data_IF_648025174597
#
_entry.id   IF_648025174597
#
_cell.length_a   1.000
_cell.length_b   1.000
_cell.length_c   1.000
_cell.angle_alpha   90.00
_cell.angle_beta   90.00
_cell.angle_gamma   90.00
#
_symmetry.space_group_name_H-M   'P 1'
#
loop_
_entity.id
_entity.type
_entity.pdbx_description
1 polymer ?
#
# COMPACT_ATOMS: atom_id res chain seq x y z
N UNK A 1 -12.05 -3.71 28.30
CA UNK A 1 -11.00 -3.41 27.50
C UNK A 1 -9.84 -2.73 28.10
N UNK A 2 -8.77 -3.15 28.33
CA UNK A 2 -7.37 -2.47 28.58
C UNK A 2 -6.75 -2.13 27.18
N UNK A 3 -6.70 -0.53 27.34
CA UNK A 3 -6.12 0.24 25.84
C UNK A 3 -4.41 0.61 26.69
N UNK A 4 -3.70 -0.04 26.23
CA UNK A 4 -2.20 0.84 26.87
C UNK A 4 -1.96 1.50 25.89
N UNK A 5 -1.53 2.74 26.72
CA UNK A 5 -1.02 3.96 25.42
C UNK A 5 1.15 3.48 25.20
N UNK A 6 1.05 3.08 23.88
CA UNK A 6 2.37 3.32 23.30
C UNK A 6 3.48 3.92 22.10
N UNK A 7 3.37 5.44 22.63
CA UNK A 7 3.85 6.43 21.64
C UNK A 7 5.04 5.95 20.68
N UNK A 8 5.98 5.35 21.72
CA UNK A 8 7.29 4.67 21.10
C UNK A 8 7.09 3.43 19.45
N UNK A 9 5.86 2.84 19.53
CA UNK A 9 5.53 2.36 18.22
C UNK A 9 4.89 3.15 16.79
N UNK A 10 4.44 4.35 17.55
CA UNK A 10 3.73 5.42 16.62
C UNK A 10 4.44 5.63 15.08
N UNK A 11 5.77 5.56 15.09
CA UNK A 11 6.29 5.73 13.74
C UNK A 11 6.10 4.16 12.90
N UNK A 12 6.39 3.14 13.41
CA UNK A 12 5.83 2.26 13.18
C UNK A 12 4.88 1.62 12.16
N UNK A 13 3.46 2.62 12.57
CA UNK A 13 2.88 2.62 12.04
C UNK A 13 2.75 3.54 10.91
N UNK A 14 3.37 4.13 10.09
CA UNK A 14 3.69 5.38 9.46
C UNK A 14 4.67 4.62 8.23
N UNK A 15 4.38 5.03 6.85
CA UNK A 15 5.37 4.64 5.98
C UNK A 15 6.81 5.65 6.17
N UNK A 16 7.25 6.27 7.30
CA UNK A 16 7.88 7.31 7.30
C UNK A 16 9.46 6.48 7.54
N UNK A 17 9.44 5.36 8.17
CA UNK A 17 10.98 4.79 8.38
C UNK A 17 11.19 4.00 7.02
N UNK A 18 10.34 3.66 6.05
CA UNK A 18 10.71 3.54 4.81
C UNK A 18 10.92 4.27 3.64
N UNK A 19 10.86 5.43 3.76
CA UNK A 19 11.26 6.62 2.69
C UNK A 19 12.31 6.20 2.14
N UNK A 20 13.51 6.05 2.77
CA UNK A 20 14.76 6.05 2.66
C UNK A 20 15.21 4.61 2.62
N UNK A 21 14.12 3.51 2.79
CA UNK A 21 14.44 2.00 2.70
C UNK A 21 14.63 1.43 1.06
N UNK A 22 15.64 1.18 0.55
CA UNK A 22 15.70 0.32 -0.75
C UNK A 22 14.51 -0.46 -0.67
N UNK A 23 13.99 0.09 -2.56
CA UNK A 23 12.44 -0.74 -2.68
C UNK A 23 11.42 -0.08 -1.92
N UNK A 24 11.65 -0.12 -0.78
CA UNK A 24 10.52 0.28 -0.44
C UNK A 24 10.12 1.81 -0.81
N UNK A 25 10.90 2.67 -0.65
CA UNK A 25 11.07 3.73 -1.13
C UNK A 25 10.19 3.77 -2.73
N UNK A 26 10.18 2.77 -3.43
CA UNK A 26 9.70 2.91 -4.35
C UNK A 26 8.20 3.77 -5.05
N UNK A 27 7.66 3.03 -3.85
CA UNK A 27 5.86 3.37 -3.74
C UNK A 27 5.90 2.98 -2.62
N UNK A 28 4.83 4.50 -2.21
CA UNK A 28 4.70 4.51 -0.50
C UNK A 28 2.78 5.04 -0.95
N UNK A 29 2.52 4.44 0.11
CA UNK A 29 0.87 5.18 0.54
C UNK A 29 0.95 6.01 2.16
N UNK A 30 0.13 6.40 2.07
CA UNK A 30 0.19 7.77 3.36
C UNK A 30 -0.38 6.49 4.94
N UNK A 31 -1.19 5.63 4.55
CA UNK A 31 -1.78 5.02 5.09
C UNK A 31 -0.84 3.37 5.60
N UNK A 32 -0.01 3.29 4.84
CA UNK A 32 0.95 2.07 5.28
C UNK A 32 1.91 1.98 6.20
N UNK A 33 1.30 1.09 7.35
CA UNK A 33 3.19 1.08 8.09
C UNK A 33 4.50 0.52 7.30
N UNK A 34 5.33 0.65 8.51
CA UNK A 34 6.62 0.48 8.28
C UNK A 34 6.91 -0.78 8.22
N UNK A 35 7.60 -1.57 7.60
CA UNK A 35 8.46 -2.78 7.41
C UNK A 35 9.06 -3.07 8.76
N UNK A 36 9.53 -2.23 9.60
CA UNK A 36 9.89 -2.07 10.62
C UNK A 36 8.68 -2.95 11.94
N UNK A 37 7.79 -2.95 11.59
CA UNK A 37 6.83 -3.26 12.40
C UNK A 37 6.31 -4.80 11.53
N UNK A 38 6.85 -4.75 10.70
CA UNK A 38 5.92 -6.54 10.37
C UNK A 38 7.44 -7.79 10.79
N UNK A 39 8.69 -6.85 10.37
CA UNK A 39 10.08 -7.49 11.11
C UNK A 39 10.10 -7.82 12.52
N UNK A 40 9.88 -6.77 12.69
CA UNK A 40 9.30 -7.26 14.70
C UNK A 40 8.60 -8.23 14.41
N UNK A 41 7.47 -7.72 14.27
CA UNK A 41 6.56 -8.83 14.43
C UNK A 41 7.09 -10.33 14.56
N UNK A 42 7.73 -10.61 13.22
CA UNK A 42 8.38 -11.77 12.67
C UNK A 42 9.11 -12.21 13.70
N UNK A 43 10.10 -11.46 14.01
CA UNK A 43 11.05 -11.87 15.05
C UNK A 43 10.55 -12.45 16.67
N UNK A 44 9.19 -11.61 16.79
CA UNK A 44 8.56 -11.77 17.93
C UNK A 44 7.43 -12.79 18.26
N UNK A 45 7.02 -13.30 17.18
CA UNK A 45 6.23 -14.50 16.94
C UNK A 45 6.85 -15.71 16.56
N UNK A 46 8.12 -16.21 15.95
CA UNK A 46 8.99 -16.82 15.48
C UNK A 46 8.63 -17.24 14.64
N UNK A 47 8.32 -16.40 13.11
CA UNK A 47 7.76 -17.00 11.76
C UNK A 47 9.21 -16.97 10.91
N UNK A 48 9.33 -18.02 10.53
CA UNK A 48 10.12 -18.68 9.91
C UNK A 48 9.96 -19.16 8.31
N UNK A 49 10.61 -19.75 7.35
CA UNK A 49 11.12 -19.86 6.25
C UNK A 49 9.20 -20.74 5.86
N UNK A 50 8.82 -21.98 7.01
CA UNK A 50 8.12 -22.46 6.99
C UNK A 50 6.69 -21.99 6.95
N UNK A 51 6.29 -20.74 7.50
CA UNK A 51 5.65 -20.03 7.79
C UNK A 51 5.08 -18.93 6.96
N UNK A 52 3.35 -19.66 6.91
CA UNK A 52 3.01 -18.38 5.91
C UNK A 52 1.90 -17.22 6.49
N UNK A 53 2.43 -16.13 6.37
CA UNK A 53 1.95 -14.63 6.47
C UNK A 53 0.76 -14.05 5.81
N UNK A 54 0.00 -13.68 5.76
CA UNK A 54 -1.32 -13.29 5.01
C UNK A 54 -1.38 -11.71 5.72
N UNK A 55 -1.67 -10.91 4.37
CA UNK A 55 -2.04 -9.73 4.51
C UNK A 55 -2.86 -9.34 3.69
N UNK A 56 -4.36 -9.43 4.19
CA UNK A 56 -5.64 -9.38 3.65
C UNK A 56 -5.84 -7.61 2.78
N UNK A 57 -4.68 -6.55 2.85
CA UNK A 57 -5.27 -5.47 2.24
C UNK A 57 -3.47 -5.51 2.00
N UNK A 58 -3.06 -5.78 1.37
CA UNK A 58 -1.88 -5.64 0.98
C UNK A 58 -1.30 -4.24 0.55
N UNK A 59 -2.06 -3.36 0.21
CA UNK A 59 -1.51 -2.00 -0.64
C UNK A 59 -0.27 -2.41 -1.43
N UNK A 60 0.87 -1.54 -0.72
CA UNK A 60 2.11 -1.25 -1.35
C UNK A 60 3.24 -2.26 -1.24
N UNK A 61 2.25 -3.44 -0.48
CA UNK A 61 3.41 -4.68 -0.48
C UNK A 61 4.49 -4.69 0.96
N UNK A 62 3.90 -4.62 1.83
CA UNK A 62 5.32 -3.79 2.85
C UNK A 62 4.99 -5.18 3.36
N UNK A 63 4.04 -5.54 3.82
CA UNK A 63 4.49 -7.02 4.60
C UNK A 63 4.86 -7.85 3.92
N UNK A 64 4.43 -8.01 2.64
CA UNK A 64 5.09 -9.48 1.38
C UNK A 64 6.87 -9.03 0.93
N UNK A 65 6.96 -7.49 0.94
CA UNK A 65 8.66 -7.55 0.91
C UNK A 65 9.33 -7.74 2.33
N UNK A 66 8.65 -7.57 3.48
CA UNK A 66 9.41 -7.72 4.57
C UNK A 66 9.86 -9.01 4.71
N UNK A 67 8.64 -10.14 4.38
CA UNK A 67 8.58 -11.49 4.61
C UNK A 67 9.45 -11.94 3.75
N UNK A 68 9.37 -11.71 2.49
CA UNK A 68 10.61 -11.82 1.50
C UNK A 68 12.36 -11.40 2.06
N UNK A 69 12.55 -10.53 2.70
CA UNK A 69 13.45 -10.63 3.20
C UNK A 69 14.26 -11.76 4.38
N UNK A 70 12.71 -12.13 4.77
CA UNK A 70 13.43 -13.06 5.80
C UNK A 70 13.43 -14.47 4.91
N UNK A 71 12.83 -14.54 4.30
CA UNK A 71 12.53 -15.57 3.40
C UNK A 71 10.99 -16.49 3.93
N UNK A 72 10.08 -15.85 4.30
CA UNK A 72 8.72 -16.43 4.74
C UNK A 72 7.68 -15.63 3.62
N UNK A 73 7.27 -17.20 3.58
CA UNK A 73 5.96 -16.94 2.81
C UNK A 73 5.30 -16.47 3.02
N UNK A 74 4.39 -15.80 1.58
CA UNK A 74 3.48 -14.59 2.18
C UNK A 74 2.15 -14.91 1.13
N UNK A 75 1.11 -14.08 1.15
CA UNK A 75 -0.01 -13.96 0.61
C UNK A 75 -0.40 -12.59 0.64
N UNK A 76 -0.69 -11.78 -0.02
CA UNK A 76 -1.10 -10.73 0.03
C UNK A 76 -2.30 -10.21 -0.73
N UNK A 77 -3.53 -9.89 -0.39
CA UNK A 77 -4.98 -9.57 -1.26
C UNK A 77 -4.88 -8.04 -1.15
N UNK A 78 -5.43 -7.55 -2.21
CA UNK A 78 -6.21 -6.21 -2.30
C UNK A 78 -7.32 -6.44 -3.28
N UNK A 79 -8.04 -4.85 -3.84
CA UNK A 79 -8.68 -4.97 -4.68
C UNK A 79 -8.25 -3.42 -5.70
N UNK A 80 -7.43 -2.78 -5.41
CA UNK A 80 -7.35 -1.94 -5.90
C UNK A 80 -5.91 -2.12 -7.22
N UNK A 81 -5.85 -2.56 -8.61
CA UNK A 81 -5.20 -2.36 -9.48
C UNK A 81 -3.76 -1.97 -8.89
N UNK A 82 -3.91 -0.62 -8.44
CA UNK A 82 -2.53 -0.10 -8.79
C UNK A 82 -1.53 -0.53 -7.01
N UNK A 83 -2.68 -1.23 -5.98
CA UNK A 83 -2.02 -1.97 -4.82
C UNK A 83 -1.14 -3.47 -5.65
N UNK A 84 -1.95 -4.02 -6.10
CA UNK A 84 -1.56 -5.55 -6.68
C UNK A 84 0.09 -5.06 -7.96
N UNK A 85 -0.44 -3.90 -8.30
CA UNK A 85 0.56 -4.04 -9.31
C UNK A 85 2.04 -3.36 -8.58
N UNK A 86 2.39 -2.53 -7.48
CA UNK A 86 3.14 -2.24 -6.89
C UNK A 86 3.99 -3.19 -5.73
N UNK A 87 2.80 -3.82 -4.93
CA UNK A 87 3.02 -5.13 -4.79
C UNK A 87 4.21 -6.14 -4.93
N UNK A 88 3.75 -6.36 -6.53
CA UNK A 88 4.37 -7.37 -7.26
C UNK A 88 5.50 -6.61 -7.88
N UNK A 89 5.44 -5.56 -8.52
CA UNK A 89 6.63 -4.80 -8.71
C UNK A 89 7.79 -4.98 -7.65
N UNK A 90 7.78 -4.72 -6.42
CA UNK A 90 8.50 -4.81 -5.03
C UNK A 90 8.76 -5.62 -5.29
N UNK A 91 7.80 -7.11 -5.38
CA UNK A 91 8.70 -8.46 -4.98
C UNK A 91 8.67 -9.73 -5.72
N UNK A 92 8.65 -8.57 -6.90
CA UNK A 92 9.56 -9.48 -8.13
C UNK A 92 10.60 -10.47 -7.77
N UNK A 93 11.41 -11.34 -7.71
CA UNK A 93 12.89 -11.28 -8.87
C UNK A 93 13.05 -10.60 -10.10
N UNK A 94 14.24 -9.84 -9.71
CA UNK A 94 14.65 -9.50 -11.02
C UNK A 94 16.02 -9.75 -11.34
N UNK A 95 16.25 -10.01 -12.97
CA UNK A 95 17.51 -9.91 -13.32
C UNK A 95 18.10 -8.48 -13.65
N UNK A 96 19.10 -8.19 -12.53
CA UNK A 96 19.37 -7.17 -12.32
C UNK A 96 20.21 -6.63 -13.79
N UNK A 97 21.34 -7.63 -14.41
CA UNK A 97 21.75 -6.84 -15.70
C UNK A 97 21.26 -7.11 -16.90
N UNK A 98 19.94 -7.90 -17.15
CA UNK A 98 19.29 -7.29 -18.17
C UNK A 98 17.99 -6.41 -17.99
N UNK A 99 17.72 -6.04 -16.94
CA UNK A 99 17.41 -4.35 -16.54
C UNK A 99 18.02 -3.51 -16.79
N UNK A 100 19.33 -3.42 -16.78
CA UNK A 100 20.38 -2.56 -16.76
C UNK A 100 20.39 -2.21 -18.38
N UNK A 101 20.40 -3.46 -19.05
CA UNK A 101 20.11 -3.60 -20.67
C UNK A 101 18.99 -2.52 -21.34
N UNK A 102 17.84 -3.00 -20.62
CA UNK A 102 16.36 -2.05 -20.45
C UNK A 102 16.56 -0.84 -20.41
N UNK A 103 16.74 -0.39 -18.94
CA UNK A 103 16.79 1.06 -18.82
C UNK A 103 17.78 2.01 -20.00
N UNK A 104 19.09 1.17 -20.38
CA UNK A 104 19.81 2.36 -21.05
C UNK A 104 18.65 2.12 -22.30
N UNK A 105 17.83 1.56 -23.12
CA UNK A 105 17.31 1.59 -24.45
C UNK A 105 16.48 2.34 -24.20
N UNK A 106 15.62 2.11 -23.01
CA UNK A 106 14.81 3.69 -22.46
C UNK A 106 14.84 4.76 -22.43
N UNK A 107 16.04 4.63 -21.89
CA UNK A 107 16.73 6.18 -21.98
C UNK A 107 17.24 6.71 -23.50
N UNK A 108 16.97 5.85 -24.38
CA UNK A 108 17.86 6.40 -25.13
C UNK A 108 16.96 6.53 -26.29
N UNK A 109 15.33 5.72 -25.59
CA UNK A 109 14.50 6.01 -26.95
C UNK A 109 13.73 7.32 -27.12
N UNK A 110 13.76 7.27 -28.56
CA UNK A 110 12.76 8.45 -29.88
C UNK A 110 11.89 7.91 -29.33
N UNK A 111 10.32 8.00 -28.41
CA UNK A 111 9.32 7.78 -28.67
C UNK A 111 7.99 8.71 -28.51
N UNK A 112 6.97 8.71 -29.75
CA UNK A 112 6.20 9.04 -29.88
C UNK A 112 5.13 8.14 -29.62
N UNK A 113 3.61 9.10 -29.01
CA UNK A 113 2.72 8.64 -28.51
C UNK A 113 2.26 7.75 -29.48
N UNK A 114 1.25 6.66 -29.92
CA UNK A 114 0.62 6.33 -30.19
C UNK A 114 -0.65 6.36 -30.57
N UNK A 115 -1.00 7.63 -28.83
CA UNK A 115 -2.30 8.00 -28.74
C UNK A 115 -1.87 9.51 -28.20
N UNK A 116 -3.32 10.60 -28.75
CA UNK A 116 -2.81 12.29 -27.27
C UNK A 116 -3.35 11.64 -26.47
N UNK A 117 -2.69 11.85 -25.03
CA UNK A 117 -2.82 12.11 -23.83
C UNK A 117 -4.03 12.56 -23.65
N UNK A 118 -4.96 12.21 -22.48
CA UNK A 118 -6.43 12.40 -22.08
C UNK A 118 -6.21 14.42 -22.04
N UNK A 119 -7.20 15.19 -22.37
CA UNK A 119 -6.95 16.98 -22.03
C UNK A 119 -6.78 16.71 -20.41
N UNK A 120 -7.88 15.98 -19.55
CA UNK A 120 -7.09 16.60 -18.32
C UNK A 120 -5.96 16.41 -17.48
N UNK A 121 -4.89 15.80 -18.85
CA UNK A 121 -3.72 14.98 -18.08
C UNK A 121 -2.64 16.75 -17.96
N UNK A 122 -2.98 17.72 -19.48
CA UNK A 122 -2.77 19.23 -19.30
C UNK A 122 -2.34 20.27 -18.45
N UNK A 123 -3.64 19.60 -17.12
CA UNK A 123 -3.52 20.30 -15.83
C UNK A 123 -2.51 19.88 -14.99
N UNK A 124 -1.94 18.84 -14.89
CA UNK A 124 -1.29 18.12 -13.96
C UNK A 124 0.16 17.87 -14.29
N UNK A 125 0.78 17.96 -15.64
CA UNK A 125 1.88 18.18 -16.39
C UNK A 125 2.14 19.71 -17.38
N UNK A 126 3.31 19.74 -17.32
CA UNK A 126 4.30 20.71 -18.17
C UNK A 126 3.74 20.19 -19.46
N UNK A 127 3.67 21.12 -20.48
CA UNK A 127 3.60 20.97 -22.12
C UNK A 127 4.21 20.26 -22.77
N UNK A 128 3.78 19.40 -23.40
CA UNK A 128 4.52 18.19 -24.15
C UNK A 128 4.75 17.03 -23.15
N UNK A 129 4.82 17.22 -21.69
CA UNK A 129 5.44 16.22 -21.04
C UNK A 129 4.14 14.94 -21.33
N UNK A 130 2.79 15.02 -21.28
CA UNK A 130 2.46 13.38 -21.49
C UNK A 130 2.34 13.04 -22.42
N UNK A 131 2.98 13.08 -24.06
CA UNK A 131 3.54 12.93 -24.65
C UNK A 131 4.39 12.23 -24.74
N UNK A 132 5.27 12.44 -24.55
CA UNK A 132 6.98 12.00 -23.73
C UNK A 132 6.52 10.89 -22.68
N UNK A 133 5.25 11.14 -22.16
CA UNK A 133 5.35 9.56 -20.99
C UNK A 133 4.60 8.76 -21.70
N UNK A 134 3.85 8.99 -22.64
CA UNK A 134 2.94 7.99 -23.27
C UNK A 134 3.99 7.27 -24.63
N UNK A 135 4.71 8.31 -24.62
CA UNK A 135 5.68 7.56 -26.00
C UNK A 135 6.16 6.65 -25.18
N UNK A 136 6.97 6.79 -24.43
CA UNK A 136 7.80 5.62 -23.16
C UNK A 136 7.34 4.54 -23.04
N UNK A 137 5.98 4.57 -22.42
CA UNK A 137 5.00 4.10 -21.96
C UNK A 137 5.02 2.54 -22.63
N UNK A 138 4.56 3.20 -24.22
CA UNK A 138 4.47 2.28 -25.61
C UNK A 138 5.90 1.56 -25.83
N UNK A 139 6.96 1.97 -25.61
CA UNK A 139 8.32 1.22 -25.68
C UNK A 139 7.98 0.58 -24.60
N UNK A 140 8.37 0.82 -23.24
CA UNK A 140 8.36 -0.28 -21.93
C UNK A 140 7.52 -1.43 -22.44
N UNK A 141 6.28 -1.04 -23.20
CA UNK A 141 4.80 -2.29 -22.87
C UNK A 141 5.09 -3.06 -23.68
N UNK A 142 6.35 -3.37 -24.64
CA UNK A 142 6.35 -3.95 -25.32
C UNK A 142 7.45 -5.02 -24.88
N UNK A 143 8.70 -4.46 -23.63
CA UNK A 143 9.47 -5.33 -22.98
C UNK A 143 8.32 -6.82 -22.31
N UNK A 144 9.25 -7.86 -21.54
CA UNK A 144 8.75 -8.77 -21.15
C UNK A 144 8.09 -8.34 -19.77
N UNK A 145 7.61 -9.14 -19.21
CA UNK A 145 6.47 -8.55 -17.43
C UNK A 145 7.79 -8.08 -16.96
N UNK A 146 8.74 -8.69 -16.31
CA UNK A 146 9.58 -8.48 -14.58
C UNK A 146 10.24 -6.68 -15.47
N UNK A 147 10.75 -6.47 -16.56
CA UNK A 147 11.06 -5.08 -17.29
C UNK A 147 10.57 -4.24 -17.60
N UNK A 148 8.94 -4.72 -17.84
CA UNK A 148 7.76 -3.66 -17.96
C UNK A 148 7.28 -3.60 -16.69
N UNK A 149 7.44 -4.17 -16.23
CA UNK A 149 6.60 -3.59 -14.64
C UNK A 149 7.91 -3.12 -13.90
N UNK A 150 8.97 -3.08 -13.41
CA UNK A 150 10.25 -2.44 -12.92
C UNK A 150 10.45 -0.72 -13.61
N UNK A 151 9.98 -0.87 -15.22
CA UNK A 151 10.04 0.41 -15.86
C UNK A 151 8.92 1.29 -15.96
N UNK A 152 8.10 1.00 -15.98
CA UNK A 152 6.28 1.39 -15.57
C UNK A 152 6.29 2.06 -14.10
N UNK A 153 7.07 1.08 -13.24
CA UNK A 153 7.19 1.72 -11.55
C UNK A 153 7.77 3.33 -11.95
N UNK A 154 9.40 3.07 -12.49
CA UNK A 154 9.78 4.12 -12.55
C UNK A 154 9.90 5.28 -13.15
N UNK A 155 9.06 5.06 -14.38
CA UNK A 155 8.22 6.10 -15.39
C UNK A 155 7.17 6.82 -14.80
N UNK A 156 6.28 5.88 -13.98
CA UNK A 156 5.45 6.72 -12.74
C UNK A 156 5.97 7.56 -12.00
N UNK A 157 6.67 6.97 -11.29
CA UNK A 157 7.77 8.10 -10.07
C UNK A 157 8.02 8.84 -10.73
N UNK A 158 8.66 9.08 -11.95
CA UNK A 158 9.35 10.20 -12.60
C UNK A 158 8.30 11.12 -12.70
N UNK A 159 7.51 10.48 -13.63
CA UNK A 159 5.96 11.84 -14.10
C UNK A 159 5.57 12.27 -12.96
N UNK A 160 5.65 11.54 -11.78
CA UNK A 160 4.93 12.32 -10.71
C UNK A 160 5.54 13.12 -9.72
N UNK A 161 7.20 13.28 -10.13
CA UNK A 161 8.32 14.12 -9.66
C UNK A 161 8.44 15.09 -10.42
N UNK A 162 7.59 15.16 -11.55
CA UNK A 162 7.72 16.46 -12.73
C UNK A 162 6.34 16.49 -13.05
N UNK A 163 5.43 16.29 -12.10
CA UNK A 163 3.81 17.25 -12.34
C UNK A 163 3.75 17.88 -11.25
N UNK A 164 2.53 18.92 -11.74
CA UNK A 164 2.50 19.91 -10.75
C UNK A 164 1.07 19.48 -9.73
N UNK A 165 1.08 18.39 -9.59
CA UNK A 165 0.28 17.37 -8.78
C UNK A 165 0.92 17.43 -7.36
N UNK A 166 -0.33 17.92 -6.33
CA UNK A 166 0.21 17.48 -4.98
C UNK A 166 -1.06 16.66 -4.28
N UNK A 167 -0.96 15.89 -4.06
CA UNK A 167 -1.90 15.59 -2.64
C UNK A 167 -1.98 15.97 -1.29
N UNK A 168 -3.14 16.62 -1.64
CA UNK A 168 -3.88 17.22 0.05
C UNK A 168 -4.93 16.44 0.45
N UNK A 169 -4.74 15.72 1.54
CA UNK A 169 -5.76 14.73 2.34
C UNK A 169 -5.64 13.33 0.64
N UNK A 170 -7.16 13.49 0.32
CA UNK A 170 -8.21 13.13 -0.97
C UNK A 170 -8.15 13.55 -1.98
N UNK A 171 -7.27 15.15 -1.78
CA UNK A 171 -8.09 15.85 -3.22
C UNK A 171 -6.84 15.99 -3.48
N UNK A 172 -6.46 15.58 -5.25
CA UNK A 172 -5.14 16.09 -6.04
C UNK A 172 -5.11 17.61 -6.14
N UNK A 173 -4.56 18.42 -5.47
CA UNK A 173 -4.49 19.99 -6.22
C UNK A 173 -3.55 19.61 -7.08
N UNK A 174 -3.72 21.28 -8.14
CA UNK A 174 -2.54 21.79 -8.42
C UNK A 174 -1.89 22.80 -8.39
N UNK A 175 -0.71 22.70 -8.22
CA UNK A 175 0.65 23.48 -7.51
C UNK A 175 1.68 23.78 -8.82
N UNK A 176 1.41 24.60 -9.99
CA UNK A 176 2.83 24.72 -11.16
C UNK A 176 3.86 25.54 -10.11
N UNK A 177 4.83 24.91 -10.45
CA UNK A 177 6.49 24.84 -9.97
C UNK A 177 7.61 24.89 -11.07
N UNK A 178 8.25 25.01 -11.13
CA UNK A 178 9.43 24.79 -12.22
C UNK A 178 9.87 23.11 -11.92
N UNK A 179 9.75 22.52 -12.52
CA UNK A 179 10.27 20.83 -12.57
C UNK A 179 11.98 20.77 -13.25
N UNK A 180 12.24 19.54 -12.93
CA UNK A 180 13.82 19.35 -13.56
C UNK A 180 13.50 18.49 -14.93
N UNK A 181 14.21 18.69 -15.64
CA UNK A 181 13.97 17.88 -17.00
C UNK A 181 13.24 16.49 -16.77
N UNK A 182 12.66 16.21 -17.33
CA UNK A 182 12.28 14.63 -17.35
C UNK A 182 12.88 13.39 -17.58
N UNK A 183 13.59 13.19 -18.76
CA UNK A 183 14.36 12.38 -19.19
C UNK A 183 15.64 12.26 -17.44
N UNK A 184 16.65 13.52 -17.20
CA UNK A 184 17.36 13.66 -16.28
C UNK A 184 16.84 12.87 -14.87
N UNK A 185 15.17 13.56 -14.39
CA UNK A 185 14.49 12.32 -13.64
C UNK A 185 14.41 11.33 -13.40
N UNK A 186 13.89 10.92 -14.58
CA UNK A 186 13.46 9.22 -14.93
C UNK A 186 15.02 8.64 -14.75
N UNK A 187 16.14 8.97 -15.45
CA UNK A 187 17.54 8.35 -15.27
C UNK A 187 17.86 7.92 -14.11
N UNK A 188 17.64 9.27 -13.21
CA UNK A 188 18.20 9.09 -11.58
C UNK A 188 17.19 8.37 -11.01
N UNK A 189 15.86 8.23 -10.81
CA UNK A 189 15.18 6.89 -10.41
C UNK A 189 15.54 5.65 -10.63
N UNK A 190 15.45 5.52 -12.43
CA UNK A 190 16.05 3.97 -12.68
C UNK A 190 17.09 3.45 -11.97
N UNK A 191 18.20 4.24 -12.24
CA UNK A 191 19.36 4.03 -11.51
C UNK A 191 19.64 3.95 -9.70
N UNK A 192 18.61 4.98 -9.40
CA UNK A 192 18.36 4.81 -7.84
C UNK A 192 17.38 3.16 -7.34
N UNK A 193 16.46 2.80 -8.46
CA UNK A 193 16.07 1.65 -8.33
C UNK A 193 17.02 -0.12 -8.56
N UNK A 194 17.85 0.31 -9.57
CA UNK A 194 18.70 -1.06 -9.88
C UNK A 194 19.80 -0.72 -8.45
N UNK A 195 20.18 0.00 -7.93
CA UNK A 195 20.98 0.16 -7.10
C UNK A 195 20.12 -0.55 -5.38
N UNK A 196 18.90 0.39 -5.75
CA UNK A 196 18.31 -0.43 -4.77
C UNK A 196 17.59 -2.16 -5.17
N UNK A 197 17.93 -2.83 -5.98
CA UNK A 197 17.84 -4.02 -6.19
C UNK A 197 19.38 -5.03 -5.39
N UNK A 198 20.47 -4.20 -5.81
CA UNK A 198 21.62 -4.64 -5.16
C UNK A 198 21.63 -4.57 -3.77
N UNK A 199 21.45 -3.74 -3.30
CA UNK A 199 21.62 -3.38 -1.97
C UNK A 199 20.55 -3.86 -0.72
N UNK A 200 19.22 -4.13 -1.13
CA UNK A 200 18.78 -4.88 -0.67
C UNK A 200 18.38 -6.52 -0.60
N UNK A 201 18.91 -7.34 0.34
CA UNK A 201 19.00 -8.58 0.71
C UNK A 201 18.20 -9.11 0.68
N UNK A 202 17.21 -9.70 -0.15
CA UNK A 202 16.16 -11.00 -0.18
C UNK A 202 16.22 -12.75 0.00
N UNK A 203 15.49 -12.91 -0.07
CA UNK A 203 15.53 -14.65 -0.33
C UNK A 203 14.36 -14.84 -2.14
N UNK A 204 14.74 -15.77 -2.70
CA UNK A 204 14.44 -15.59 -3.68
C UNK A 204 12.59 -16.11 -3.93
N UNK A 205 11.99 -16.56 -2.20
CA UNK A 205 10.99 -16.33 -2.34
C UNK A 205 9.77 -15.34 -2.58
N UNK A 206 8.95 -15.62 -3.78
CA UNK A 206 7.80 -14.62 -4.14
C UNK A 206 6.68 -15.01 -3.68
N UNK A 207 6.12 -13.77 -2.97
CA UNK A 207 4.65 -13.82 -1.94
C UNK A 207 3.78 -13.79 -3.77
N UNK A 208 2.78 -14.60 -3.04
CA UNK A 208 1.03 -15.28 -3.86
C UNK A 208 0.86 -13.82 -3.53
N UNK A 209 0.40 -12.75 -4.68
CA UNK A 209 -0.67 -11.84 -4.53
C UNK A 209 -1.91 -12.48 -6.06
N UNK A 210 -2.83 -11.98 -5.27
CA UNK A 210 -4.23 -11.78 -5.46
C UNK A 210 -5.08 -10.78 -5.51
N UNK A 211 -5.74 -10.60 -6.87
CA UNK A 211 -7.17 -9.55 -6.24
C UNK A 211 -7.93 -10.63 -6.11
N UNK A 212 -8.62 -10.19 -4.63
CA UNK A 212 -9.59 -10.70 -3.76
C UNK A 212 -9.56 -9.85 -2.98
N UNK A 213 -10.92 -9.48 -2.50
CA UNK A 213 -12.11 -9.28 -1.41
C UNK A 213 -11.71 -9.65 0.14
N UNK A 214 -11.20 -8.69 0.96
CA UNK A 214 -10.42 -9.55 2.40
C UNK A 214 -11.71 -10.25 3.11
N UNK A 215 -12.89 -9.83 2.57
CA UNK A 215 -13.91 -10.95 3.14
C UNK A 215 -14.32 -11.83 2.72
N UNK A 216 -13.32 -12.44 1.30
CA UNK A 216 -13.61 -13.58 0.84
C UNK A 216 -12.27 -14.11 -0.09
N UNK A 217 -11.35 -14.23 1.22
CA UNK A 217 -9.76 -14.77 0.28
C UNK A 217 -9.83 -16.27 -0.05
N UNK A 218 -10.12 -17.27 0.55
CA UNK A 218 -10.82 -18.28 -0.33
C UNK A 218 -9.37 -19.43 -0.16
N UNK A 219 -8.99 -18.99 0.81
CA UNK A 219 -7.71 -19.77 1.20
C UNK A 219 -7.88 -21.27 2.10
N UNK A 220 -6.93 -22.22 2.19
CA UNK A 220 -7.64 -23.42 2.69
C UNK A 220 -7.72 -22.89 4.41
N UNK A 221 -8.49 -23.56 5.44
CA UNK A 221 -8.96 -23.03 6.55
C UNK A 221 -7.84 -23.98 7.54
N UNK A 222 -7.43 -23.03 8.22
CA UNK A 222 -6.21 -22.88 8.82
C UNK A 222 -4.52 -23.67 8.26
N UNK A 223 -4.64 -22.28 7.36
CA UNK A 223 -3.40 -22.58 6.78
C UNK A 223 -2.49 -21.80 6.87
N UNK A 224 -2.73 -20.54 7.54
CA UNK A 224 -2.02 -19.39 7.78
C UNK A 224 -1.54 -19.40 9.12
N UNK A 225 0.02 -19.05 9.34
CA UNK A 225 0.72 -19.09 10.65
C UNK A 225 0.54 -17.33 11.55
N UNK A 226 0.10 -16.60 10.59
CA UNK A 226 -0.05 -15.25 11.31
C UNK A 226 -0.88 -14.32 9.86
N UNK A 227 -1.24 -13.34 10.48
CA UNK A 227 -1.49 -11.83 9.57
C UNK A 227 -1.03 -11.01 10.11
N UNK A 228 -0.84 -9.62 9.23
CA UNK A 228 -0.19 -8.48 9.37
C UNK A 228 -0.66 -7.49 8.61
N UNK A 229 -1.13 -6.25 8.77
CA UNK A 229 -2.36 -5.74 8.08
C UNK A 229 -2.96 -4.91 8.25
N UNK A 230 -3.62 -3.71 7.95
CA UNK A 230 -4.34 -2.30 7.96
C UNK A 230 -5.04 -2.41 7.07
N UNK A 231 -6.16 -2.77 7.55
CA UNK A 231 -7.71 -2.26 6.61
C UNK A 231 -8.09 -0.65 6.27
N UNK A 232 -8.91 -0.76 5.02
CA UNK A 232 -9.15 0.96 4.92
C UNK A 232 -9.65 1.24 6.33
N UNK A 233 -8.95 2.81 6.51
CA UNK A 233 -9.90 3.48 7.60
C UNK A 233 -11.08 4.14 7.54
N UNK A 234 -11.73 3.75 8.67
CA UNK A 234 -13.58 4.56 8.18
C UNK A 234 -13.30 6.10 8.04
N UNK A 235 -13.67 6.42 7.19
CA UNK A 235 -13.93 7.33 6.38
C UNK A 235 -12.70 8.14 5.14
N UNK A 236 -12.19 7.17 5.31
CA UNK A 236 -11.13 7.15 4.45
C UNK A 236 -11.22 6.15 3.01
N UNK A 237 -12.48 6.63 2.49
CA UNK A 237 -12.61 6.34 0.86
C UNK A 237 -12.25 6.88 -0.21
N UNK A 238 -10.78 7.70 -0.19
CA UNK A 238 -10.64 8.83 -1.52
C UNK A 238 -9.29 8.32 -1.63
N UNK A 239 -8.88 7.31 -1.82
CA UNK A 239 -7.74 6.54 -2.41
C UNK A 239 -7.99 6.57 -3.89
N UNK A 240 -8.82 6.11 -4.31
CA UNK A 240 -9.48 6.32 -5.71
C UNK A 240 -8.86 7.52 -6.54
N UNK A 241 -9.36 8.58 -6.08
CA UNK A 241 -9.24 10.18 -6.54
C UNK A 241 -7.88 10.39 -6.38
N UNK A 242 -6.97 10.38 -5.31
CA UNK A 242 -5.63 10.76 -4.80
C UNK A 242 -4.26 10.09 -6.08
N UNK A 243 -4.86 8.42 -5.92
CA UNK A 243 -4.05 7.85 -7.40
C UNK A 243 -4.39 7.97 -8.63
N UNK A 244 -4.76 8.63 -8.94
CA UNK A 244 -5.89 9.18 -10.56
C UNK A 244 -4.28 9.31 -11.53
N UNK A 245 -3.56 9.72 -11.27
CA UNK A 245 -2.83 10.23 -11.91
C UNK A 245 -1.34 8.83 -12.03
N UNK A 246 -1.20 7.86 -11.11
CA UNK A 246 -0.63 7.13 -11.32
C UNK A 246 -1.42 5.70 -11.66
N UNK A 247 -2.40 5.53 -11.82
CA UNK A 247 -3.15 4.85 -12.52
C UNK A 247 -3.29 4.80 -13.84
N UNK A 248 -3.66 6.03 -14.22
CA UNK A 248 -3.17 6.99 -15.74
C UNK A 248 -1.60 6.51 -16.39
N UNK A 249 -0.93 6.81 -15.79
CA UNK A 249 0.60 6.66 -16.02
C UNK A 249 0.82 4.77 -16.38
N UNK A 250 0.42 4.18 -14.85
CA UNK A 250 0.37 2.75 -15.44
C UNK A 250 -0.32 1.87 -16.43
N UNK A 251 -1.36 2.70 -17.19
CA UNK A 251 -2.51 2.43 -17.62
C UNK A 251 -3.35 1.11 -17.27
N UNK A 252 -3.28 1.67 -16.12
CA UNK A 252 -4.46 0.90 -15.14
C UNK A 252 -6.07 1.23 -15.15
N UNK A 253 -6.88 0.24 -15.14
CA UNK A 253 -8.44 0.91 -15.63
C UNK A 253 -8.71 1.10 -14.59
N UNK A 254 -9.01 2.83 -13.82
CA UNK A 254 -9.94 3.05 -12.62
C UNK A 254 -11.61 1.88 -12.37
N UNK A 255 -11.30 1.81 -10.79
CA UNK A 255 -12.34 0.55 -10.51
C UNK A 255 -13.27 1.59 -9.77
N UNK A 256 -14.70 1.58 -9.39
CA UNK A 256 -15.87 2.20 -8.92
C UNK A 256 -15.66 1.93 -7.35
N UNK A 257 -15.95 3.48 -7.01
CA UNK A 257 -15.43 3.10 -4.95
C UNK A 257 -16.81 2.35 -4.67
N UNK A 258 -17.64 2.13 -4.66
CA UNK A 258 -18.42 1.27 -4.07
C UNK A 258 -18.20 -0.08 -4.03
N UNK A 259 -17.51 -1.06 -4.58
CA UNK A 259 -17.10 -2.11 -4.32
C UNK A 259 -16.08 -2.46 -3.28
N UNK A 260 -15.40 -0.91 -2.82
CA UNK A 260 -14.28 -0.96 -1.67
C UNK A 260 -14.47 -1.34 -0.37
N UNK A 261 -14.14 -2.21 0.27
CA UNK A 261 -14.12 -2.39 1.57
C UNK A 261 -14.60 -1.00 2.35
N UNK A 262 -14.99 -0.93 3.15
CA UNK A 262 -15.40 0.45 3.54
C UNK A 262 -15.91 1.98 3.13
N UNK A 263 -16.25 1.34 1.63
CA UNK A 263 -16.86 2.55 0.41
C UNK A 263 -17.66 3.18 1.10
N UNK A 264 -18.42 3.22 1.63
CA UNK A 264 -19.92 3.91 2.05
C UNK A 264 -18.76 4.56 3.32
N UNK A 265 -19.86 6.10 3.08
CA UNK A 265 -19.76 7.11 4.67
C UNK A 265 -20.08 6.71 5.86
N UNK A 266 -20.68 5.54 5.90
CA UNK A 266 -21.98 4.92 6.88
C UNK A 266 -20.94 3.75 7.76
N UNK A 267 -20.73 4.57 8.99
CA UNK A 267 -20.23 3.34 10.64
C UNK A 267 -20.46 2.21 10.29
N UNK A 268 -21.89 1.83 10.35
CA UNK A 268 -22.69 0.78 10.57
C UNK A 268 -22.26 -0.63 9.49
N UNK A 269 -22.11 0.25 8.24
CA UNK A 269 -21.62 -0.49 6.84
C UNK A 269 -19.78 -0.81 7.26
N UNK A 270 -19.23 0.25 7.60
CA UNK A 270 -17.80 -0.35 7.86
C UNK A 270 -17.99 -1.47 8.90
N UNK A 271 -18.30 -1.10 10.20
CA UNK A 271 -18.35 -2.42 10.84
C UNK A 271 -18.88 -3.68 10.45
N UNK A 272 -19.81 -3.60 9.50
CA UNK A 272 -20.62 -4.51 8.50
C UNK A 272 -19.35 -5.39 8.41
N UNK A 273 -18.45 -4.60 7.29
CA UNK A 273 -17.56 -5.31 6.57
C UNK A 273 -16.41 -5.86 7.21
N UNK A 274 -15.94 -4.99 8.25
CA UNK A 274 -15.02 -5.44 9.69
C UNK A 274 -15.28 -6.80 9.92
N UNK A 275 -16.52 -7.34 10.59
CA UNK A 275 -17.42 -8.62 10.83
C UNK A 275 -17.38 -9.57 9.92
N UNK A 276 -17.17 -9.27 8.45
CA UNK A 276 -16.92 -10.22 7.86
C UNK A 276 -15.48 -10.67 7.61
N UNK A 277 -15.32 -9.52 7.30
CA UNK A 277 -13.38 -9.52 7.39
C UNK A 277 -12.81 -10.55 8.22
N UNK A 278 -13.03 -10.21 9.55
CA UNK A 278 -12.31 -10.88 11.15
C UNK A 278 -13.30 -12.43 11.00
N UNK A 279 -14.65 -12.32 10.14
CA UNK A 279 -14.86 -14.02 10.51
C UNK A 279 -13.99 -14.94 9.25
N UNK A 280 -13.76 -14.28 8.36
CA UNK A 280 -12.84 -14.81 6.81
C UNK A 280 -11.19 -14.92 7.45
N UNK A 281 -10.94 -13.69 7.91
CA UNK A 281 -9.23 -14.17 8.83
C UNK A 281 -9.42 -15.10 10.02
N UNK A 282 -10.58 -15.00 10.79
CA UNK A 282 -10.40 -16.36 11.75
C UNK A 282 -10.55 -18.02 11.04
N UNK A 283 -10.69 -18.19 10.12
CA UNK A 283 -11.55 -19.65 8.90
C UNK A 283 -9.82 -19.50 8.94
N UNK A 284 -9.12 -18.84 8.31
CA UNK A 284 -7.61 -18.71 7.42
C UNK A 284 -6.78 -19.51 8.02
N UNK A 285 -6.71 -18.48 9.40
CA UNK A 285 -5.60 -18.54 10.49
C UNK A 285 -5.84 -19.92 11.63
N UNK A 286 -4.69 -20.61 11.38
CA UNK A 286 -4.42 -22.15 12.37
C UNK A 286 -4.80 -21.37 14.02
N UNK A 287 -5.36 -22.56 14.14
CA UNK A 287 -5.41 -22.30 15.95
C UNK A 287 -4.26 -21.98 16.65
N UNK A 288 -4.66 -20.90 17.75
CA UNK A 288 -3.67 -20.25 18.17
C UNK A 288 -2.42 -19.15 17.73
N UNK A 289 -2.41 -18.72 16.18
CA UNK A 289 -1.94 -17.94 15.15
C UNK A 289 -2.25 -16.54 15.77
N UNK A 290 -1.38 -15.88 15.57
CA UNK A 290 -1.41 -14.39 15.76
C UNK A 290 -1.89 -13.26 14.88
N UNK A 291 -2.56 -12.46 14.83
CA UNK A 291 -2.54 -11.53 13.96
C UNK A 291 -2.78 -9.73 14.51
N UNK A 292 -1.60 -9.07 13.88
CA UNK A 292 -1.77 -7.76 13.82
C UNK A 292 -2.71 -6.58 12.77
N UNK A 293 -3.50 -6.46 13.63
CA UNK A 293 -4.72 -5.23 13.08
C UNK A 293 -4.21 -3.16 13.48
N UNK A 294 -3.52 -3.08 11.94
CA UNK A 294 -3.50 -1.36 12.24
C UNK A 294 -4.95 -0.95 11.87
N UNK A 295 -5.75 -0.45 12.65
CA UNK A 295 -6.58 0.68 12.13
C UNK A 295 -7.01 1.76 13.10
N UNK A 296 -7.15 2.47 12.66
CA UNK A 296 -7.76 4.29 13.07
C UNK A 296 -9.23 4.74 13.31
N UNK A 297 -9.47 5.45 14.60
CA UNK A 297 -10.48 6.29 14.62
C UNK A 297 -10.90 7.33 13.49
N UNK A 298 -12.25 7.03 13.21
CA UNK A 298 -12.57 8.06 11.85
C UNK A 298 -12.59 9.50 12.49
N UNK A 299 -12.67 10.06 11.50
CA UNK A 299 -12.65 11.61 11.65
C UNK A 299 -13.68 11.64 10.37
N UNK A 300 -15.63 12.42 11.05
CA UNK A 300 -16.19 13.08 10.24
C UNK A 300 -16.32 14.40 10.28
N UNK A 301 -17.51 15.14 9.55
CA UNK A 301 -17.19 16.69 9.63
C UNK A 301 -18.45 16.69 11.37
N UNK A 302 -18.99 15.29 11.84
CA UNK A 302 -19.90 15.45 13.11
C UNK A 302 -18.73 14.99 14.12
N UNK A 303 -17.49 14.86 13.88
CA UNK A 303 -16.87 14.69 15.18
C UNK A 303 -16.18 13.25 14.90
N UNK A 304 -15.10 12.62 15.85
CA UNK A 304 -14.62 11.29 15.99
C UNK A 304 -15.72 10.01 16.25
N UNK A 305 -15.72 8.87 15.58
CA UNK A 305 -16.05 7.60 15.55
C UNK A 305 -15.04 6.61 16.00
N UNK A 306 -15.11 6.47 17.41
CA UNK A 306 -14.10 5.53 18.21
C UNK A 306 -14.67 4.22 17.43
N UNK A 307 -13.41 3.87 17.03
CA UNK A 307 -13.27 2.32 16.71
C UNK A 307 -13.31 1.08 17.88
N UNK A 308 -12.53 1.13 18.55
CA UNK A 308 -11.45 0.49 19.72
C UNK A 308 -12.72 -0.44 20.65
N UNK A 309 -13.35 -0.04 20.96
CA UNK A 309 -14.46 -1.11 21.71
C UNK A 309 -15.63 -1.85 20.61
N UNK A 310 -15.73 -1.42 19.52
CA UNK A 310 -16.47 -2.16 18.14
C UNK A 310 -14.87 -2.83 17.88
N UNK A 311 -14.45 -2.94 17.49
CA UNK A 311 -13.23 -4.12 17.09
C UNK A 311 -12.90 -5.01 17.66
N UNK A 312 -13.24 -4.37 19.30
CA UNK A 312 -12.86 -5.38 20.62
C UNK A 312 -13.92 -6.67 20.31
N UNK A 313 -14.87 -6.06 20.33
CA UNK A 313 -16.52 -6.76 20.08
C UNK A 313 -16.54 -8.11 18.64
N UNK A 314 -15.87 -7.32 17.80
CA UNK A 314 -15.85 -7.99 16.61
C UNK A 314 -14.63 -9.47 16.58
N UNK A 315 -13.64 -8.73 16.90
CA UNK A 315 -12.47 -9.94 17.45
C UNK A 315 -13.19 -11.26 18.16
N UNK A 316 -13.70 -10.68 19.56
CA UNK A 316 -14.21 -11.49 20.26
C UNK A 316 -15.23 -12.14 19.50
N UNK A 317 -16.31 -12.13 19.11
CA UNK A 317 -17.30 -12.94 18.21
C UNK A 317 -17.03 -13.28 16.88
N UNK A 318 -15.61 -13.04 16.63
CA UNK A 318 -15.07 -14.02 15.30
C UNK A 318 -14.10 -15.48 15.41
N UNK A 319 -14.25 -15.40 16.89
CA UNK A 319 -13.28 -16.24 17.40
C UNK A 319 -11.81 -15.63 17.75
N UNK A 320 -12.02 -14.43 17.88
CA UNK A 320 -10.08 -14.45 18.51
C UNK A 320 -10.04 -14.31 20.08
N UNK A 321 -9.38 -14.33 20.83
CA UNK A 321 -8.93 -13.48 22.13
C UNK A 321 -8.04 -12.05 21.97
N UNK A 322 -8.65 -11.21 22.19
CA UNK A 322 -7.80 -9.80 22.15
C UNK A 322 -6.13 -9.60 22.81
N UNK A 323 -5.17 -9.79 22.80
CA UNK A 323 -4.12 -10.04 23.29
C UNK A 323 -3.86 -8.77 23.92
N UNK A 324 -3.59 -7.57 23.29
CA UNK A 324 -2.95 -6.07 23.36
C UNK A 324 -4.06 -5.26 22.33
N UNK A 325 -4.51 -3.96 22.67
CA UNK A 325 -4.56 -3.16 22.12
C UNK A 325 -3.62 -1.91 22.57
N UNK A 326 -3.06 -1.74 21.69
CA UNK A 326 -2.12 -0.37 21.32
C UNK A 326 -2.28 0.89 21.25
N UNK A 327 -2.64 2.04 22.03
CA UNK A 327 -2.72 3.08 21.10
C UNK A 327 -0.99 3.91 21.14
N UNK A 328 -1.33 3.72 20.02
CA UNK A 328 0.44 4.19 19.55
C UNK A 328 0.36 5.84 18.84
N UNK A 329 -0.87 6.33 18.35
CA UNK A 329 -0.22 8.09 17.57
C UNK A 329 -1.78 8.28 17.94
N UNK A 330 -2.11 9.76 18.13
CA UNK A 330 -2.98 10.66 18.16
C UNK A 330 -3.21 11.37 17.37
N UNK A 331 -4.05 12.07 16.65
CA UNK A 331 -4.08 13.27 15.93
C UNK A 331 -5.25 14.15 16.36
N UNK A 332 -5.27 15.33 15.91
CA UNK A 332 -7.10 16.39 15.69
C UNK A 332 -7.45 16.02 14.83
N UNK A 333 -8.86 15.72 15.01
CA UNK A 333 -9.64 15.50 13.54
C UNK A 333 -10.10 16.93 13.52
N UNK A 334 -10.16 17.63 12.44
CA UNK A 334 -10.70 18.88 12.12
C UNK A 334 -11.86 18.90 11.18
N UNK A 335 -12.20 20.26 11.17
CA UNK A 335 -12.79 20.41 9.66
C UNK A 335 -12.16 21.14 8.71
N UNK A 336 -12.34 21.46 7.40
CA UNK A 336 -11.58 22.24 6.49
C UNK A 336 -11.43 23.42 6.90
N UNK A 337 -12.28 24.08 7.33
CA UNK A 337 -11.98 25.53 8.33
C UNK A 337 -11.18 25.50 9.22
N UNK A 338 -10.64 24.45 9.81
CA UNK A 338 -9.40 23.50 10.94
C UNK A 338 -9.88 23.59 12.51
N UNK A 339 -11.49 23.70 12.66
CA UNK A 339 -11.92 23.62 13.83
C UNK A 339 -12.12 22.37 14.40
N UNK A 340 -11.55 22.00 15.84
CA UNK A 340 -10.76 21.35 16.35
C UNK A 340 -12.38 20.32 16.82
N UNK A 341 -12.27 19.02 16.19
CA UNK A 341 -13.88 18.09 16.41
C UNK A 341 -13.52 16.83 17.65
N UNK A 342 -12.14 16.87 18.08
CA UNK A 342 -11.49 15.83 18.74
C UNK A 342 -10.33 15.07 18.83
N UNK A 343 -9.68 13.98 19.37
CA UNK A 343 -8.28 13.35 19.28
C UNK A 343 -9.16 12.28 18.84
N UNK A 344 -8.59 11.86 17.72
CA UNK A 344 -9.12 10.06 16.70
C UNK A 344 -7.79 9.52 17.27
N UNK A 345 -7.48 8.37 17.73
CA UNK A 345 -6.44 7.56 18.14
C UNK A 345 -5.70 6.85 17.04
N UNK A 346 -4.66 5.97 17.15
CA UNK A 346 -4.16 5.27 15.74
C UNK A 346 -3.65 3.73 16.61
N UNK A 347 -4.20 2.52 16.75
CA UNK A 347 -4.06 1.44 17.09
C UNK A 347 -3.61 0.53 16.58
N UNK A 348 -2.51 -0.18 17.81
CA UNK A 348 -2.43 -2.14 17.21
C UNK A 348 -2.91 -3.20 17.90
N UNK A 349 -3.70 -3.79 17.57
CA UNK A 349 -4.27 -4.94 17.79
C UNK A 349 -3.86 -6.20 17.67
N UNK A 350 -3.46 -7.10 19.04
CA UNK A 350 -2.91 -7.81 18.58
C UNK A 350 -3.94 -9.18 19.13
N UNK A 351 -4.13 -10.09 17.72
CA UNK A 351 -5.45 -10.87 18.44
C UNK A 351 -4.69 -12.29 18.40
N UNK A 352 -5.36 -13.13 18.99
CA UNK A 352 -4.92 -14.96 18.79
C UNK A 352 -6.09 -15.46 18.53
N UNK A 353 -6.04 -16.22 17.62
CA UNK A 353 -7.02 -17.03 16.91
C UNK A 353 -7.11 -18.18 18.58
N UNK A 354 -8.50 -18.46 18.19
CA UNK A 354 -9.03 -19.71 19.30
C UNK A 354 -8.82 -20.75 18.96
#
# INVERSE_FOLDING_TARGET
>A
MKISRRPQFGRMVTPIPDRSRPVYRWFQMEESFSSQLVLTLCDLWGLGRDSLVVDPFCGAGTTLLACKERGIQSVGFDVHPLCLFVSEAKTRNYDVAGLENCVRQILEAEAEPAESPPEWTERYFPPGLPCEILGLRGEIERLERNERMFLLLGLARAAIACSWAEVDGAVLRVRKRKVRPFRQVLSRILLEMLEDLRSLKTEPVEPRIEERDARRMNLPEGSADAAITSPPYLFKTEYIRAYRLEEWLLGLQPRQPAAFFGGNSDPEAYFSDMREFAGELAKILKPGALSCIVAADGCSRHGVVRIADRMYEIAGRSGFSVKKVLLVNERWCTTPSRRKLGRAGEYIFILKRR
#
